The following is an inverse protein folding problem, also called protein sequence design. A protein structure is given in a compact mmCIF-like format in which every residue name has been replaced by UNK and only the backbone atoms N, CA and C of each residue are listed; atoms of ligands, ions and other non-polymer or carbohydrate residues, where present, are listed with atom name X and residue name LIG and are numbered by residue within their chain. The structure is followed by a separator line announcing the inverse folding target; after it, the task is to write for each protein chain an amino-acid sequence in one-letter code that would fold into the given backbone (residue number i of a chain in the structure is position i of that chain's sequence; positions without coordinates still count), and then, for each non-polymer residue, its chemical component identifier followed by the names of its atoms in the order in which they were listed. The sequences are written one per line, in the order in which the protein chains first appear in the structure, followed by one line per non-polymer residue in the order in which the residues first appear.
data_IF_141776686143
#
_entry.id   IF_141776686143
#
_cell.length_a   1.000
_cell.length_b   1.000
_cell.length_c   1.000
_cell.angle_alpha   90.00
_cell.angle_beta   90.00
_cell.angle_gamma   90.00
#
_symmetry.space_group_name_H-M   'P 1'
#
loop_
_entity.id
_entity.type
_entity.pdbx_description
1 polymer ?
#
# COMPACT_ATOMS: atom_id res chain seq x y z
N UNK A 1 15.57 -0.87 -2.64
CA UNK A 1 15.38 -1.97 -3.24
C UNK A 1 15.03 -3.57 -2.46
N UNK A 2 15.67 -3.88 -1.95
CA UNK A 2 15.62 -5.03 -0.77
C UNK A 2 14.06 -5.53 -0.48
N UNK A 3 13.71 -4.04 0.22
CA UNK A 3 12.45 -3.98 0.96
C UNK A 3 10.97 -4.07 0.57
N UNK A 4 11.44 -3.56 -0.94
CA UNK A 4 10.15 -3.17 -1.50
C UNK A 4 9.67 -4.24 -2.80
N UNK A 5 10.35 -5.47 -2.21
CA UNK A 5 9.92 -6.20 -3.42
C UNK A 5 9.14 -7.35 -2.33
N UNK A 6 9.34 -7.71 -0.96
CA UNK A 6 8.06 -8.51 -0.98
C UNK A 6 6.67 -7.79 -0.75
N UNK A 7 6.51 -6.70 -1.38
CA UNK A 7 5.04 -6.39 -1.66
C UNK A 7 4.14 -7.07 -3.12
N UNK A 8 5.47 -7.86 -3.60
CA UNK A 8 4.95 -8.61 -5.19
C UNK A 8 4.79 -9.45 -5.49
N UNK A 9 4.41 -10.06 -4.14
CA UNK A 9 4.06 -11.61 -4.18
C UNK A 9 2.55 -11.39 -3.86
N UNK A 10 1.88 -11.09 -3.41
CA UNK A 10 0.38 -11.04 -2.96
C UNK A 10 -0.50 -10.42 -4.03
N UNK A 11 -0.86 -10.87 -5.64
CA UNK A 11 -1.79 -10.37 -6.51
C UNK A 11 -2.69 -11.08 -6.56
N UNK A 12 -2.31 -12.42 -6.29
CA UNK A 12 -3.17 -14.13 -6.81
C UNK A 12 -3.28 -14.27 -4.69
N UNK A 13 -4.13 -13.84 -4.25
CA UNK A 13 -4.81 -14.44 -2.97
C UNK A 13 -6.08 -13.72 -2.74
N UNK A 14 -7.38 -14.22 -3.25
CA UNK A 14 -8.64 -14.03 -3.23
C UNK A 14 -9.05 -12.61 -2.81
N UNK A 15 -9.86 -12.16 -3.41
CA UNK A 15 -10.74 -11.02 -3.87
C UNK A 15 -11.78 -11.46 -3.46
N UNK A 16 -12.51 -11.81 -2.59
CA UNK A 16 -13.72 -11.70 -1.75
C UNK A 16 -14.23 -11.68 -0.26
N UNK A 17 -14.22 -10.78 0.20
CA UNK A 17 -14.83 -10.02 1.46
C UNK A 17 -16.03 -8.96 0.88
N UNK A 18 -17.08 -9.30 1.41
CA UNK A 18 -18.07 -8.07 1.48
C UNK A 18 -18.00 -6.55 0.75
N UNK A 19 -19.72 -6.50 0.33
CA UNK A 19 -20.20 -5.08 0.01
C UNK A 19 -20.14 -4.69 1.65
N UNK A 20 -19.23 -4.03 1.93
CA UNK A 20 -19.60 -2.83 3.32
C UNK A 20 -20.63 -1.95 3.38
N UNK A 21 -21.73 -2.24 3.76
CA UNK A 21 -22.71 -0.89 3.75
C UNK A 21 -21.95 0.11 4.87
N UNK A 22 -22.53 1.30 3.91
CA UNK A 22 -22.10 2.85 4.50
C UNK A 22 -22.55 2.95 6.12
N UNK A 23 -21.42 2.95 6.81
CA UNK A 23 -22.41 3.57 8.17
C UNK A 23 -21.63 5.18 8.16
N UNK A 24 -22.90 5.59 8.71
CA UNK A 24 -22.42 7.27 8.70
C UNK A 24 -21.82 7.52 9.76
N UNK A 25 -20.81 7.35 9.57
CA UNK A 25 -19.58 8.32 10.73
C UNK A 25 -20.35 9.71 11.10
N UNK A 26 -20.96 9.56 12.56
CA UNK A 26 -20.96 10.48 13.15
C UNK A 26 -19.69 11.03 13.41
N UNK A 27 -19.58 12.38 13.38
CA UNK A 27 -19.08 13.37 13.88
C UNK A 27 -18.49 13.37 15.21
N UNK A 28 -17.36 13.02 15.41
CA UNK A 28 -16.87 13.02 16.99
C UNK A 28 -15.66 13.43 17.31
N UNK A 29 -15.82 14.45 18.37
CA UNK A 29 -14.58 15.18 18.68
C UNK A 29 -14.21 16.64 18.27
N UNK A 30 -14.25 17.43 18.54
CA UNK A 30 -14.25 18.87 18.36
C UNK A 30 -12.32 19.01 18.87
N UNK A 31 -11.63 17.83 18.56
CA UNK A 31 -10.24 17.65 19.12
C UNK A 31 -9.33 18.13 17.56
N UNK A 32 -8.26 19.40 17.93
CA UNK A 32 -7.42 20.37 16.92
C UNK A 32 -6.33 19.31 17.28
N UNK A 33 -6.44 18.11 17.73
CA UNK A 33 -4.94 17.10 17.73
C UNK A 33 -4.83 15.98 16.75
N UNK A 34 -3.62 15.44 16.39
CA UNK A 34 -4.27 14.46 15.29
C UNK A 34 -2.28 13.52 15.50
N UNK A 35 -2.29 12.41 15.92
CA UNK A 35 -1.34 12.03 16.60
C UNK A 35 -0.47 10.50 15.40
N UNK A 36 0.61 10.55 15.01
CA UNK A 36 1.36 9.83 14.51
C UNK A 36 2.35 9.01 14.97
N UNK A 37 1.99 7.37 14.92
CA UNK A 37 3.30 6.78 15.66
C UNK A 37 3.65 6.08 14.71
N UNK A 38 5.22 5.91 14.19
CA UNK A 38 5.92 5.76 12.86
C UNK A 38 6.61 4.21 13.28
N UNK A 39 6.41 3.22 12.75
CA UNK A 39 7.66 1.81 12.88
C UNK A 39 8.39 2.31 11.71
N UNK A 40 8.39 2.63 10.93
CA UNK A 40 9.43 3.39 9.64
C UNK A 40 9.61 4.68 10.05
N UNK A 41 10.96 4.80 9.34
CA UNK A 41 11.47 6.63 8.93
C UNK A 41 10.47 6.95 7.50
N UNK A 42 9.54 6.41 6.24
CA UNK A 42 9.75 6.55 5.23
C UNK A 42 8.85 7.75 5.17
N UNK A 43 8.20 8.10 5.71
CA UNK A 43 7.51 9.56 5.79
C UNK A 43 7.42 10.56 7.34
N UNK A 44 8.85 9.84 7.76
CA UNK A 44 8.80 10.74 8.67
C UNK A 44 9.02 12.03 9.08
N UNK A 45 10.39 12.81 7.72
CA UNK A 45 10.79 14.20 7.56
C UNK A 45 9.38 14.97 7.10
N UNK A 46 8.74 13.90 6.24
CA UNK A 46 7.46 14.85 5.80
C UNK A 46 6.28 15.55 6.67
N UNK A 47 6.13 14.27 7.48
CA UNK A 47 5.59 14.65 9.00
C UNK A 47 6.45 15.64 10.17
N UNK A 48 7.28 15.65 10.49
CA UNK A 48 8.06 16.62 11.07
C UNK A 48 8.02 17.77 10.41
N UNK A 49 8.30 17.73 8.83
CA UNK A 49 7.79 19.50 8.48
C UNK A 49 6.60 19.32 7.95
N UNK A 50 5.86 19.27 8.75
CA UNK A 50 4.24 19.24 8.78
C UNK A 50 3.41 19.97 9.89
N UNK A 51 4.42 19.33 10.98
CA UNK A 51 3.96 20.24 12.22
C UNK A 51 4.30 21.70 12.74
N UNK A 52 5.14 22.46 11.57
CA UNK A 52 6.00 23.66 11.10
C UNK A 52 4.97 24.25 10.03
N UNK A 53 4.22 23.44 9.36
CA UNK A 53 3.73 24.07 8.20
C UNK A 53 2.62 24.75 8.46
N UNK A 54 2.62 26.70 8.08
CA UNK A 54 1.86 27.30 8.26
C UNK A 54 0.16 27.43 7.92
N UNK A 55 -0.22 26.86 7.13
CA UNK A 55 -1.27 26.35 6.45
C UNK A 55 -1.69 24.91 7.35
N UNK A 56 -1.21 24.35 8.14
CA UNK A 56 -1.73 23.47 9.29
C UNK A 56 -1.91 23.79 10.77
N UNK A 57 -0.67 24.49 11.17
CA UNK A 57 -0.32 25.09 12.49
C UNK A 57 -1.41 25.97 12.39
N UNK A 58 -2.10 25.76 13.93
CA UNK A 58 -3.09 26.92 14.30
C UNK A 58 -4.60 26.23 14.06
N UNK A 59 -4.81 25.17 12.74
CA UNK A 59 -5.98 24.53 13.16
C UNK A 59 -5.95 23.18 13.48
N UNK A 60 -4.59 22.55 13.64
CA UNK A 60 -4.01 20.89 13.71
C UNK A 60 -2.83 21.16 14.66
N UNK A 61 -2.96 20.50 15.39
CA UNK A 61 -1.86 20.39 16.44
C UNK A 61 -1.44 18.62 16.07
N UNK A 62 -0.17 18.28 15.66
CA UNK A 62 0.43 17.12 14.93
C UNK A 62 1.65 16.63 16.00
N UNK A 63 1.51 15.49 16.78
CA UNK A 63 2.07 15.20 17.68
C UNK A 63 2.84 13.63 16.30
N UNK A 64 4.19 13.17 16.67
CA UNK A 64 4.75 12.33 15.79
C UNK A 64 5.70 11.98 16.85
N UNK A 65 5.60 10.16 16.96
CA UNK A 65 6.56 9.50 17.59
C UNK A 65 7.15 8.71 16.25
N UNK A 66 8.20 8.72 16.80
CA UNK A 66 9.46 7.86 15.24
C UNK A 66 9.68 6.18 16.25
N UNK A 67 10.50 5.75 15.03
CA UNK A 67 10.93 4.32 15.54
C UNK A 67 11.86 4.30 16.44
N UNK A 68 12.22 5.86 16.74
CA UNK A 68 13.51 5.72 17.51
C UNK A 68 12.97 6.37 19.09
N UNK A 69 11.79 6.80 18.68
CA UNK A 69 11.66 7.44 20.01
C UNK A 69 10.44 6.33 21.17
N UNK A 70 11.06 7.14 22.56
CA UNK A 70 10.67 6.43 23.75
C UNK A 70 8.48 6.88 24.06
N UNK A 71 7.61 5.99 23.53
CA UNK A 71 6.48 6.39 23.66
C UNK A 71 5.89 6.44 25.14
N UNK A 72 5.62 7.67 25.75
CA UNK A 72 4.94 7.75 26.93
C UNK A 72 3.84 7.64 26.90
N UNK A 73 3.35 7.40 28.17
CA UNK A 73 1.85 7.01 28.57
C UNK A 73 0.78 8.21 27.77
N UNK A 74 0.29 7.34 26.60
CA UNK A 74 -0.65 8.77 25.74
C UNK A 74 -1.70 8.48 26.43
N UNK A 75 -2.75 9.17 26.44
CA UNK A 75 -3.92 9.72 26.62
C UNK A 75 -4.28 9.40 25.03
N UNK A 76 -5.14 8.67 24.58
CA UNK A 76 -5.12 8.41 22.95
C UNK A 76 -6.72 9.69 22.72
N UNK A 77 -7.68 9.45 23.77
CA UNK A 77 -8.97 10.24 23.62
C UNK A 77 -8.87 11.56 22.84
N UNK A 78 -7.36 12.42 23.75
CA UNK A 78 -7.42 13.95 23.26
C UNK A 78 -7.02 14.00 21.62
N UNK A 79 -6.84 12.80 21.02
CA UNK A 79 -6.91 12.85 19.14
C UNK A 79 -8.41 12.61 18.53
N UNK A 80 -8.25 13.49 17.56
CA UNK A 80 -9.48 13.53 16.66
C UNK A 80 -9.19 12.03 15.90
N UNK A 81 -7.86 12.22 15.51
CA UNK A 81 -7.16 10.87 14.57
C UNK A 81 -6.21 10.57 15.43
N UNK A 82 -5.24 8.93 15.21
CA UNK A 82 -4.76 8.67 15.16
C UNK A 82 -4.03 7.52 14.34
N UNK A 83 -2.61 7.54 13.73
CA UNK A 83 -2.49 6.71 12.97
C UNK A 83 -1.14 6.10 13.70
N UNK A 84 -1.37 4.62 13.65
CA UNK A 84 -0.26 3.92 14.22
C UNK A 84 0.58 3.27 12.66
N UNK A 85 1.95 3.26 12.21
CA UNK A 85 2.41 2.43 11.73
C UNK A 85 3.53 1.86 11.86
N UNK A 86 3.10 0.10 11.41
CA UNK A 86 4.36 -1.07 11.20
C UNK A 86 4.69 -1.00 12.69
N UNK A 87 3.79 -1.15 13.70
CA UNK A 87 4.36 -1.35 15.20
C UNK A 87 4.05 -2.97 15.38
N UNK A 88 4.72 -3.34 16.23
CA UNK A 88 4.60 -4.70 16.74
C UNK A 88 2.81 -5.08 17.75
N UNK A 89 2.63 -6.24 17.17
CA UNK A 89 1.44 -6.73 18.25
C UNK A 89 1.41 -6.53 19.37
N UNK A 90 3.03 -6.65 20.22
CA UNK A 90 2.97 -6.60 21.88
C UNK A 90 2.88 -4.72 21.98
N UNK A 91 3.77 -3.73 20.68
CA UNK A 91 3.01 -2.47 20.93
C UNK A 91 1.39 -2.11 21.54
N UNK A 92 0.90 -2.75 20.18
CA UNK A 92 -1.02 -2.90 20.20
C UNK A 92 -1.09 -2.89 21.59
N UNK A 93 -1.10 -4.48 22.14
CA UNK A 93 -1.68 -5.00 23.06
C UNK A 93 -1.28 -4.09 24.52
N UNK A 94 -0.16 -3.35 24.65
CA UNK A 94 0.16 -2.21 25.45
C UNK A 94 -0.73 -1.16 25.53
N UNK A 95 -1.23 -0.96 23.98
CA UNK A 95 -2.22 0.32 23.86
C UNK A 95 -3.71 -0.22 23.80
N UNK A 96 -3.85 -1.42 23.84
CA UNK A 96 -5.18 -2.01 23.59
C UNK A 96 -6.26 -1.29 24.27
N UNK A 97 -6.48 -1.19 25.42
CA UNK A 97 -7.47 -0.24 26.42
C UNK A 97 -7.49 1.24 26.49
N UNK A 98 -5.93 1.63 26.06
CA UNK A 98 -6.65 3.36 25.69
C UNK A 98 -7.24 3.24 24.48
N UNK A 99 -6.68 2.54 23.45
CA UNK A 99 -7.25 2.44 21.93
C UNK A 99 -8.89 2.80 21.74
N UNK A 100 -9.05 1.94 22.75
CA UNK A 100 -10.74 1.05 22.87
C UNK A 100 -11.45 2.21 23.68
N UNK A 101 -11.10 2.87 25.03
CA UNK A 101 -11.38 4.16 25.28
C UNK A 101 -11.70 5.35 24.44
N UNK A 102 -10.33 5.69 23.86
CA UNK A 102 -10.06 6.66 22.59
C UNK A 102 -11.28 6.37 21.42
N UNK A 103 -11.49 5.09 20.96
CA UNK A 103 -12.54 5.06 20.04
C UNK A 103 -14.23 5.11 20.48
N UNK A 104 -14.39 4.76 21.54
CA UNK A 104 -15.45 4.86 22.40
C UNK A 104 -16.11 6.44 22.88
N UNK A 105 -15.06 7.25 22.97
CA UNK A 105 -15.04 9.17 23.14
C UNK A 105 -14.85 9.82 21.48
N UNK A 106 -14.70 8.83 20.11
CA UNK A 106 -14.62 9.53 18.68
C UNK A 106 -13.73 9.62 18.20
N UNK A 107 -11.90 9.10 18.89
CA UNK A 107 -11.26 9.16 18.76
C UNK A 107 -10.90 8.26 16.82
N UNK A 108 -10.93 8.30 16.10
CA UNK A 108 -10.35 7.73 14.80
C UNK A 108 -8.62 7.06 14.83
N UNK A 109 -9.00 5.85 14.53
CA UNK A 109 -7.60 5.04 14.67
C UNK A 109 -7.24 4.30 13.44
N UNK A 110 -6.26 4.79 12.80
CA UNK A 110 -6.08 3.94 11.14
C UNK A 110 -4.75 3.01 11.57
N UNK A 111 -4.93 1.67 11.84
CA UNK A 111 -3.49 0.93 11.38
C UNK A 111 -3.12 0.58 10.48
N UNK A 112 -1.80 1.21 9.81
CA UNK A 112 -1.33 1.07 8.62
C UNK A 112 0.21 -0.05 8.50
N UNK A 113 -0.05 -1.44 7.85
CA UNK A 113 1.12 -2.64 7.86
C UNK A 113 1.55 -2.88 8.90
N UNK A 114 0.04 -3.00 9.90
CA UNK A 114 0.28 -3.96 11.01
C UNK A 114 0.28 -5.34 11.19
N UNK A 115 1.00 -5.93 11.91
CA UNK A 115 0.64 -7.88 12.08
C UNK A 115 -0.86 -7.96 11.87
N UNK A 116 -0.69 -8.92 10.72
CA UNK A 116 -2.40 -9.66 10.65
C UNK A 116 -3.18 -10.19 12.12
N UNK A 117 -2.69 -10.34 12.70
CA UNK A 117 -3.68 -10.78 13.73
C UNK A 117 -4.36 -8.85 14.56
N UNK A 118 -3.84 -8.37 14.64
CA UNK A 118 -3.91 -6.57 14.78
C UNK A 118 -5.55 -6.54 14.16
N UNK A 119 -5.85 -5.51 14.47
CA UNK A 119 -7.60 -5.44 13.97
C UNK A 119 -7.88 -3.49 15.10
N UNK A 120 -7.37 -2.79 14.70
CA UNK A 120 -7.73 -1.53 15.60
C UNK A 120 -8.11 -0.30 14.79
N UNK A 121 -7.83 -0.35 12.82
CA UNK A 121 -8.79 0.55 12.46
C UNK A 121 -10.21 0.58 12.58
N UNK A 122 -10.78 1.99 12.42
CA UNK A 122 -11.98 2.02 13.23
C UNK A 122 -12.36 2.96 11.84
N UNK A 123 -11.83 3.35 10.94
CA UNK A 123 -12.40 4.45 9.72
C UNK A 123 -13.14 3.63 8.79
N UNK A 124 -13.82 4.05 7.57
CA UNK A 124 -14.69 3.26 6.79
C UNK A 124 -13.38 2.92 5.42
N UNK A 125 -13.37 2.34 4.67
CA UNK A 125 -12.94 1.81 3.78
C UNK A 125 -12.46 2.82 2.77
N UNK A 126 -13.35 4.04 2.45
CA UNK A 126 -13.32 4.75 1.38
C UNK A 126 -12.17 5.92 2.18
N UNK A 127 -12.09 6.61 3.11
CA UNK A 127 -10.98 6.77 4.40
C UNK A 127 -9.67 6.20 4.14
N UNK A 128 -9.74 4.73 4.75
CA UNK A 128 -8.20 3.88 4.46
C UNK A 128 -7.87 4.09 3.00
N UNK A 129 -8.40 3.87 2.24
CA UNK A 129 -7.86 3.77 0.70
C UNK A 129 -7.61 5.16 0.29
N UNK A 130 -8.41 6.09 0.60
CA UNK A 130 -7.44 7.61 0.41
C UNK A 130 -6.41 7.96 1.48
N UNK A 131 -6.47 7.84 2.70
CA UNK A 131 -5.20 7.59 3.08
C UNK A 131 -4.23 7.05 2.73
N UNK A 132 -4.19 5.50 2.33
CA UNK A 132 -3.20 4.81 1.85
C UNK A 132 -2.65 5.29 0.99
N UNK A 133 -3.42 5.78 -0.29
CA UNK A 133 -2.69 6.77 -1.49
C UNK A 133 -1.93 7.97 -0.88
N UNK A 134 -2.57 8.67 0.10
CA UNK A 134 -1.32 9.37 0.18
C UNK A 134 -0.04 9.34 0.45
N UNK A 135 -0.63 8.26 1.67
CA UNK A 135 0.55 7.32 2.34
C UNK A 135 2.15 7.23 1.61
N UNK A 136 1.11 5.82 1.09
CA UNK A 136 2.41 5.22 -0.04
C UNK A 136 3.13 6.28 -0.83
N UNK A 137 2.79 7.68 -1.45
CA UNK A 137 2.92 8.30 -2.53
C UNK A 137 4.08 9.63 -1.81
N UNK A 138 4.05 9.54 -0.60
CA UNK A 138 4.75 10.38 1.13
C UNK A 138 5.23 11.57 0.06
N UNK A 139 6.02 12.16 0.80
CA UNK A 139 6.67 13.36 -0.29
C UNK A 139 6.01 14.71 0.83
N UNK A 140 5.80 15.60 0.94
CA UNK A 140 5.50 16.49 1.85
C UNK A 140 4.05 17.23 1.96
N UNK A 141 4.13 17.89 0.07
CA UNK A 141 2.67 18.15 -0.35
C UNK A 141 1.21 16.76 -0.13
N UNK A 142 1.69 15.79 -0.17
CA UNK A 142 0.70 14.20 0.05
C UNK A 142 0.76 14.19 1.20
N UNK A 143 1.73 14.15 2.31
CA UNK A 143 1.42 14.30 4.11
C UNK A 143 0.77 15.44 4.17
N UNK A 144 0.84 16.85 3.64
CA UNK A 144 0.46 17.98 4.11
C UNK A 144 -1.52 17.60 3.68
N UNK A 145 -1.29 17.68 2.65
CA UNK A 145 -3.11 17.01 1.85
C UNK A 145 -3.68 15.73 2.73
N UNK A 146 -2.78 14.74 3.15
CA UNK A 146 -3.29 14.01 3.74
C UNK A 146 -4.04 14.69 5.62
N UNK A 147 -3.37 15.37 5.74
CA UNK A 147 -3.47 15.81 7.31
C UNK A 147 -4.67 16.33 7.25
N UNK A 148 -4.37 17.45 6.04
CA UNK A 148 -5.91 17.84 5.74
C UNK A 148 -7.03 17.44 5.81
N UNK A 149 -7.11 15.97 4.68
CA UNK A 149 -8.14 15.34 4.42
C UNK A 149 -8.60 14.35 5.47
N UNK A 150 -7.88 13.99 6.53
CA UNK A 150 -8.13 13.56 7.70
C UNK A 150 -8.95 14.28 8.82
N UNK A 151 -8.23 15.45 8.77
CA UNK A 151 -8.95 16.68 9.84
C UNK A 151 -10.36 16.99 8.94
N UNK A 152 -10.77 16.65 7.54
CA UNK A 152 -11.62 17.81 7.14
C UNK A 152 -12.79 16.26 7.24
N UNK A 153 -12.30 14.99 6.97
CA UNK A 153 -13.27 14.21 6.73
C UNK A 153 -13.77 13.64 8.39
N UNK A 154 -13.10 13.99 9.03
CA UNK A 154 -13.08 12.65 10.64
C UNK A 154 -13.35 14.32 12.10
N UNK A 155 -12.49 15.48 11.53
CA UNK A 155 -12.43 16.33 12.63
C UNK A 155 -13.24 17.55 12.28
N UNK A 156 -13.65 18.06 11.46
CA UNK A 156 -14.54 18.53 11.19
C UNK A 156 -13.61 20.05 10.89
N UNK A 157 -12.50 20.06 10.42
CA UNK A 157 -11.28 20.97 9.93
C UNK A 157 -11.49 21.25 8.70
N UNK A 158 -10.85 22.24 8.22
CA UNK A 158 -11.12 22.87 6.52
C UNK A 158 -12.33 22.50 5.59
N UNK A 159 -13.62 22.72 6.16
CA UNK A 159 -14.83 21.93 5.37
C UNK A 159 -14.80 22.74 4.08
N UNK A 160 -14.44 24.45 4.10
CA UNK A 160 -14.35 24.79 2.67
C UNK A 160 -13.70 24.76 1.93
N UNK A 161 -12.23 23.99 2.61
CA UNK A 161 -11.31 23.49 1.46
C UNK A 161 -11.00 22.50 0.61
N UNK A 162 -11.19 22.76 -0.70
CA UNK A 162 -10.50 21.60 -2.02
C UNK A 162 -9.45 20.90 -1.60
N UNK A 163 -9.08 19.87 -1.48
CA UNK A 163 -7.78 18.90 -0.93
C UNK A 163 -7.70 18.24 -2.45
N UNK A 164 -6.43 18.35 -2.67
CA UNK A 164 -5.95 18.03 -3.91
C UNK A 164 -5.88 16.57 -3.81
N UNK A 165 -6.66 15.40 -5.01
CA UNK A 165 -5.79 14.09 -4.62
C UNK A 165 -4.22 13.69 -4.86
N UNK A 166 -3.78 12.68 -4.29
CA UNK A 166 -2.50 12.29 -4.18
C UNK A 166 -2.08 12.63 -5.44
N UNK A 167 -0.65 13.30 -5.14
CA UNK A 167 0.48 12.86 -6.58
C UNK A 167 1.06 12.24 -6.61
N UNK A 168 1.46 11.46 -7.83
CA UNK A 168 1.95 10.22 -7.56
C UNK A 168 3.23 10.69 -8.31
N UNK A 169 4.12 10.42 -6.67
CA UNK A 169 5.59 11.38 -6.87
C UNK A 169 6.78 9.86 -6.59
N UNK A 170 6.40 9.25 -6.16
CA UNK A 170 7.38 7.80 -5.75
C UNK A 170 7.15 7.05 -7.60
N UNK A 171 8.25 6.67 -8.21
CA UNK A 171 8.54 5.89 -9.32
C UNK A 171 7.57 4.79 -9.16
N UNK A 172 7.12 4.36 -10.43
CA UNK A 172 5.88 3.04 -10.48
C UNK A 172 7.19 1.94 -10.45
N UNK A 173 6.93 0.78 -9.79
CA UNK A 173 7.45 -0.52 -10.01
C UNK A 173 6.79 -1.20 -11.37
N UNK A 174 7.31 -1.24 -12.46
CA UNK A 174 6.44 -1.80 -14.03
C UNK A 174 6.02 -3.24 -13.60
N UNK A 175 5.04 -4.02 -13.79
CA UNK A 175 4.90 -5.43 -13.65
C UNK A 175 4.41 -5.72 -14.91
N UNK A 176 4.91 -6.78 -15.45
CA UNK A 176 4.06 -7.55 -16.57
C UNK A 176 3.62 -8.71 -16.22
N UNK A 177 1.75 -9.03 -16.45
CA UNK A 177 1.82 -10.40 -16.37
C UNK A 177 1.62 -10.84 -17.72
N UNK A 178 1.93 -11.95 -18.47
CA UNK A 178 1.52 -12.78 -19.00
C UNK A 178 0.75 -13.83 -19.03
N UNK A 179 -0.35 -14.15 -19.11
CA UNK A 179 -1.55 -15.26 -18.81
C UNK A 179 -1.88 -15.48 -20.01
N UNK A 180 -1.95 -17.38 -20.16
CA UNK A 180 -2.45 -17.62 -21.10
C UNK A 180 -3.86 -18.45 -20.74
N UNK A 181 -4.55 -17.61 -19.51
CA UNK A 181 -6.00 -17.71 -19.48
C UNK A 181 -6.86 -16.27 -19.46
N UNK A 182 -7.89 -16.39 -20.21
CA UNK A 182 -8.83 -15.31 -20.44
C UNK A 182 -10.09 -14.89 -18.94
N UNK A 183 -9.76 -16.41 -17.92
CA UNK A 183 -10.37 -15.76 -16.66
C UNK A 183 -9.86 -14.93 -15.67
N UNK A 184 -8.54 -15.17 -15.78
CA UNK A 184 -7.24 -14.59 -15.29
C UNK A 184 -7.21 -13.12 -15.85
N UNK A 185 -7.09 -12.90 -16.91
CA UNK A 185 -6.82 -11.66 -17.87
C UNK A 185 -8.33 -10.66 -17.09
N UNK A 186 -9.40 -11.53 -17.05
CA UNK A 186 -10.36 -10.66 -17.28
C UNK A 186 -10.74 -9.92 -15.97
N UNK A 187 -10.41 -11.09 -14.23
CA UNK A 187 -10.73 -10.69 -13.03
C UNK A 187 -9.30 -9.57 -12.68
N UNK A 188 -7.86 -9.56 -13.26
CA UNK A 188 -6.94 -9.16 -12.88
C UNK A 188 -7.66 -7.27 -13.54
N UNK A 189 -7.43 -7.37 -14.77
CA UNK A 189 -7.99 -6.35 -15.35
C UNK A 189 -9.24 -5.38 -14.57
N UNK A 190 -10.34 -6.36 -14.42
CA UNK A 190 -11.14 -5.68 -13.06
C UNK A 190 -10.73 -5.18 -11.73
N UNK A 191 -9.31 -6.00 -11.22
CA UNK A 191 -9.07 -5.24 -10.23
C UNK A 191 -8.27 -3.67 -10.45
N UNK A 192 -7.76 -3.99 -11.42
CA UNK A 192 -6.61 -2.53 -11.70
C UNK A 192 -7.25 -1.89 -12.21
N UNK A 193 -8.84 -1.63 -13.00
CA UNK A 193 -9.82 -0.69 -12.91
C UNK A 193 -10.38 -0.17 -11.76
N UNK A 194 -10.73 -0.60 -10.52
CA UNK A 194 -11.52 -0.53 -9.08
C UNK A 194 -10.27 -0.56 -8.37
N UNK A 195 -9.07 -0.44 -8.65
CA UNK A 195 -8.39 -0.58 -7.35
C UNK A 195 -7.29 0.59 -7.45
N UNK A 196 -7.64 2.12 -6.94
CA UNK A 196 -6.19 2.97 -7.21
C UNK A 196 -4.93 2.79 -6.47
N UNK A 197 -4.72 1.79 -5.58
CA UNK A 197 -3.93 1.90 -4.47
C UNK A 197 -2.71 1.09 -5.54
N UNK A 198 -3.00 0.18 -6.09
CA UNK A 198 -2.34 -0.46 -7.33
C UNK A 198 -2.08 0.41 -7.93
N UNK A 199 -2.82 1.06 -9.19
CA UNK A 199 -2.44 2.19 -10.14
C UNK A 199 -1.75 3.46 -9.99
N UNK A 200 -1.63 3.49 -8.37
CA UNK A 200 -0.64 4.55 -7.81
C UNK A 200 0.87 4.20 -8.03
N UNK A 201 0.72 2.61 -7.58
CA UNK A 201 2.16 1.80 -7.09
C UNK A 201 2.95 1.61 -7.98
N UNK A 202 1.88 0.74 -9.19
CA UNK A 202 2.42 -0.30 -9.96
C UNK A 202 1.91 0.23 -10.98
N UNK A 203 2.95 0.51 -12.56
CA UNK A 203 2.58 0.36 -13.86
C UNK A 203 1.80 -1.06 -13.95
N UNK A 204 1.07 -1.86 -14.49
CA UNK A 204 0.45 -2.96 -14.50
C UNK A 204 0.33 -3.15 -16.14
N UNK A 205 1.08 -4.25 -16.71
CA UNK A 205 0.51 -4.26 -17.68
C UNK A 205 -0.06 -6.44 -18.23
N UNK A 206 -0.77 -6.16 -18.82
CA UNK A 206 -1.91 -7.79 -18.72
C UNK A 206 -2.02 -7.85 -20.25
N UNK A 207 -0.91 -9.42 -20.59
CA UNK A 207 -1.34 -9.40 -21.81
C UNK A 207 -1.59 -11.49 -21.79
N UNK A 208 -2.04 -11.78 -22.95
CA UNK A 208 -2.06 -13.28 -23.34
C UNK A 208 -1.34 -13.84 -23.45
N UNK A 209 -0.88 -14.94 -24.04
CA UNK A 209 0.47 -15.62 -24.61
C UNK A 209 1.07 -15.56 -25.71
N UNK A 210 -0.47 -15.09 -26.72
CA UNK A 210 -0.59 -14.74 -28.35
C UNK A 210 -0.26 -13.25 -28.25
N UNK A 211 -0.91 -12.56 -27.26
CA UNK A 211 -0.61 -10.48 -27.74
C UNK A 211 0.78 -10.31 -27.23
N UNK A 212 1.48 -11.15 -26.32
CA UNK A 212 2.67 -11.19 -26.02
C UNK A 212 3.65 -11.64 -27.25
N UNK A 213 3.58 -12.52 -27.58
CA UNK A 213 3.95 -12.55 -28.92
C UNK A 213 4.10 -12.07 -30.03
N UNK A 214 3.50 -11.61 -30.31
CA UNK A 214 2.41 -10.08 -31.33
C UNK A 214 3.46 -8.98 -31.07
N UNK A 215 3.28 -8.64 -30.16
CA UNK A 215 3.64 -6.90 -30.08
C UNK A 215 4.48 -6.70 -28.35
N UNK A 216 5.11 -7.77 -27.77
CA UNK A 216 6.33 -7.44 -27.08
C UNK A 216 7.64 -7.86 -27.42
N UNK A 217 8.09 -7.22 -28.24
CA UNK A 217 9.22 -7.09 -28.55
C UNK A 217 10.74 -6.39 -27.88
N UNK A 218 10.07 -5.52 -27.07
CA UNK A 218 11.04 -5.51 -25.68
C UNK A 218 10.15 -5.24 -24.63
N UNK A 219 11.10 -6.26 -23.45
CA UNK A 219 10.72 -6.21 -21.87
C UNK A 219 11.68 -5.90 -21.30
N UNK A 220 12.58 -5.00 -21.60
CA UNK A 220 13.96 -4.89 -20.45
C UNK A 220 13.63 -3.68 -19.68
N UNK A 221 12.28 -2.97 -19.50
CA UNK A 221 12.33 -1.65 -19.15
C UNK A 221 11.37 -2.65 -17.88
N UNK A 222 11.00 -3.60 -17.73
CA UNK A 222 10.41 -4.26 -16.79
C UNK A 222 11.38 -4.96 -15.45
N UNK A 223 10.33 -4.53 -14.57
CA UNK A 223 10.98 -4.58 -12.85
C UNK A 223 10.53 -5.56 -12.58
N UNK A 224 9.41 -6.35 -13.35
CA UNK A 224 8.98 -7.53 -12.41
C UNK A 224 7.90 -8.44 -13.91
N UNK A 225 8.03 -9.70 -14.24
CA UNK A 225 7.43 -10.16 -15.05
C UNK A 225 6.92 -11.50 -14.38
N UNK A 226 5.53 -11.87 -14.65
CA UNK A 226 5.06 -13.03 -14.20
C UNK A 226 4.13 -13.88 -15.45
N UNK A 227 4.36 -15.12 -15.44
CA UNK A 227 3.75 -15.71 -16.46
C UNK A 227 3.37 -16.65 -16.29
N UNK A 228 2.09 -17.58 -16.70
CA UNK A 228 1.40 -18.32 -16.35
C UNK A 228 0.38 -19.19 -17.36
N UNK A 229 0.56 -20.22 -17.51
CA UNK A 229 0.11 -21.37 -18.20
C UNK A 229 0.53 -21.03 -19.71
N UNK A 230 1.92 -20.18 -20.06
CA UNK A 230 2.18 -19.99 -21.47
C UNK A 230 2.12 -21.70 -21.97
N UNK A 231 1.61 -21.66 -23.01
CA UNK A 231 1.92 -22.61 -24.17
C UNK A 231 3.12 -22.59 -24.61
N UNK A 232 4.00 -24.08 -24.75
CA UNK A 232 5.01 -24.35 -25.19
C UNK A 232 5.51 -23.42 -26.70
N UNK A 233 4.84 -23.13 -27.44
CA UNK A 233 5.04 -22.66 -28.69
C UNK A 233 5.19 -21.06 -28.40
N UNK A 234 4.30 -20.57 -27.28
CA UNK A 234 4.61 -19.19 -27.12
C UNK A 234 5.97 -18.91 -26.32
N UNK A 235 6.01 -19.88 -25.73
CA UNK A 235 7.09 -19.80 -25.08
C UNK A 235 8.58 -19.83 -25.57
N UNK A 236 8.68 -21.01 -26.53
CA UNK A 236 9.75 -20.81 -27.61
C UNK A 236 9.98 -19.33 -28.39
N UNK A 237 9.05 -18.42 -28.26
CA UNK A 237 8.83 -17.42 -29.63
C UNK A 237 9.51 -16.25 -28.15
N UNK A 238 9.04 -16.13 -26.78
CA UNK A 238 9.27 -15.33 -26.34
C UNK A 238 10.57 -15.78 -25.55
N UNK A 239 11.27 -17.09 -25.81
CA UNK A 239 12.34 -17.08 -24.73
C UNK A 239 13.17 -16.03 -24.98
N UNK A 240 14.07 -15.65 -25.86
CA UNK A 240 15.44 -14.66 -26.11
C UNK A 240 15.21 -13.53 -25.70
N UNK A 241 13.30 -12.54 -25.75
CA UNK A 241 13.26 -11.41 -24.95
C UNK A 241 13.30 -11.92 -23.55
N UNK A 242 12.88 -12.65 -22.77
CA UNK A 242 12.85 -13.23 -21.48
C UNK A 242 14.15 -13.19 -20.77
N UNK A 243 15.24 -14.33 -21.59
CA UNK A 243 16.68 -14.44 -21.04
C UNK A 243 17.04 -13.14 -21.02
N UNK A 244 16.82 -12.27 -22.11
CA UNK A 244 17.75 -10.73 -21.94
C UNK A 244 16.87 -9.39 -20.83
N UNK A 245 15.74 -9.83 -20.59
CA UNK A 245 14.86 -9.28 -19.59
C UNK A 245 15.89 -9.43 -18.15
N UNK A 246 16.01 -10.69 -17.65
CA UNK A 246 16.82 -11.45 -16.54
C UNK A 246 17.99 -11.45 -16.79
N UNK A 247 19.21 -10.97 -17.65
CA UNK A 247 20.22 -10.40 -17.88
C UNK A 247 20.41 -9.17 -17.44
N UNK A 248 18.95 -8.26 -17.60
CA UNK A 248 19.15 -7.02 -17.20
C UNK A 248 18.70 -6.72 -15.63
N UNK A 249 18.41 -7.77 -15.37
CA UNK A 249 17.98 -8.03 -13.33
C UNK A 249 16.37 -7.74 -13.50
N UNK A 250 15.17 -7.55 -14.23
CA UNK A 250 13.94 -8.26 -14.57
C UNK A 250 13.92 -9.39 -13.69
N UNK A 251 12.78 -9.14 -12.69
CA UNK A 251 12.46 -10.24 -11.86
C UNK A 251 11.31 -11.24 -12.45
N UNK A 252 11.56 -12.44 -12.67
CA UNK A 252 10.68 -13.34 -13.34
C UNK A 252 10.11 -14.50 -12.43
N UNK A 253 9.00 -14.45 -12.94
CA UNK A 253 8.74 -15.48 -11.55
C UNK A 253 6.99 -15.98 -12.72
N UNK A 254 7.68 -17.79 -12.20
CA UNK A 254 6.70 -18.53 -13.55
C UNK A 254 6.04 -19.37 -12.50
N UNK A 255 4.50 -19.28 -12.35
CA UNK A 255 3.38 -20.44 -11.72
C UNK A 255 2.34 -20.93 -12.81
N UNK A 256 1.57 -22.66 -12.06
CA UNK A 256 1.07 -23.34 -13.15
C UNK A 256 1.75 -23.88 -14.57
N UNK A 257 3.18 -23.46 -14.34
CA UNK A 257 4.41 -24.29 -15.64
C UNK A 257 5.51 -24.69 -14.97
N UNK A 258 6.52 -25.28 -15.98
CA UNK A 258 8.15 -25.39 -15.57
C UNK A 258 8.72 -24.42 -16.33
N UNK A 259 9.69 -24.28 -15.63
CA UNK A 259 10.92 -23.33 -16.32
C UNK A 259 11.50 -23.86 -17.19
N UNK A 260 11.12 -24.31 -17.79
CA UNK A 260 12.24 -25.23 -19.76
C UNK A 260 13.16 -24.54 -20.30
N UNK A 261 13.08 -23.13 -19.53
CA UNK A 261 14.80 -22.68 -20.32
C UNK A 261 15.20 -21.68 -19.44
N UNK A 262 15.66 -22.12 -18.09
CA UNK A 262 15.82 -21.26 -17.04
C UNK A 262 15.94 -19.39 -17.18
N UNK A 263 14.38 -19.40 -17.15
CA UNK A 263 14.21 -17.65 -17.20
C UNK A 263 13.74 -17.36 -15.88
N UNK A 264 13.10 -18.40 -14.70
CA UNK A 264 12.90 -17.78 -13.57
C UNK A 264 13.90 -16.92 -13.19
N UNK A 265 14.10 -16.49 -11.94
CA UNK A 265 14.67 -15.62 -10.84
C UNK A 265 13.83 -15.62 -9.51
N UNK A 266 12.42 -15.39 -9.56
CA UNK A 266 11.53 -15.75 -8.05
C UNK A 266 11.36 -16.83 -7.63
N UNK A 267 11.65 -17.71 -7.02
CA UNK A 267 11.05 -18.69 -6.23
C UNK A 267 9.80 -18.74 -6.14
N UNK A 268 8.49 -18.98 -6.63
CA UNK A 268 6.87 -18.58 -6.34
C UNK A 268 6.43 -20.16 -5.85
N UNK A 269 7.82 -21.11 -5.34
CA UNK A 269 7.47 -22.12 -4.62
C UNK A 269 7.67 -22.26 -3.43
N UNK A 270 8.80 -21.37 -2.72
CA UNK A 270 8.82 -21.24 -1.58
C UNK A 270 7.97 -19.90 -1.01
N UNK A 271 7.61 -19.92 0.09
CA UNK A 271 6.79 -18.67 0.75
C UNK A 271 7.99 -18.00 1.26
N UNK A 272 7.82 -16.34 1.26
CA UNK A 272 8.76 -15.60 1.60
C UNK A 272 9.16 -15.68 3.10
N UNK A 273 8.79 -16.24 3.73
CA UNK A 273 8.71 -16.37 5.27
C UNK A 273 10.06 -17.01 5.82
N UNK A 274 10.82 -17.74 4.96
CA UNK A 274 11.87 -18.14 5.12
C UNK A 274 13.40 -17.99 5.15
N UNK A 275 13.69 -16.71 4.13
CA UNK A 275 14.21 -15.87 4.00
C UNK A 275 14.69 -14.95 6.10
N UNK A 276 15.23 -15.57 6.90
CA UNK A 276 15.62 -15.18 7.79
C UNK A 276 17.01 -14.56 7.38
N UNK A 277 17.83 -13.75 7.71
CA UNK A 277 18.99 -13.19 7.65
C UNK A 277 20.29 -14.15 7.75
N UNK A 278 21.08 -13.37 6.50
CA UNK A 278 22.48 -13.32 6.63
C UNK A 278 22.63 -12.05 7.28
#
# INVERSE_FOLDING_TARGET
MRRELCIVIVVIVFALTGVAVAQEETLATSSSKMLFILGTDENEGALLSAKNNSTLTGVMDIDVYTQNDTIPAINFSQYCVVVIENRTSADIAAWSAGLDAAKANGTHIIGYMLPHDVSITSVNQTIYTTFERYWIQGGQDNINNLIMYLGKQLCGKWASTTIPEPQVVRQRVSITYILNSDACNYYLNRVLSSNRVITDRFNVHVYSGSEAVSGLHDISHEDVIFLYMIGANEMTQLKDALLAAKANGTQIGLFGMMDTYGVATLDLTTPPQHRARL
#
